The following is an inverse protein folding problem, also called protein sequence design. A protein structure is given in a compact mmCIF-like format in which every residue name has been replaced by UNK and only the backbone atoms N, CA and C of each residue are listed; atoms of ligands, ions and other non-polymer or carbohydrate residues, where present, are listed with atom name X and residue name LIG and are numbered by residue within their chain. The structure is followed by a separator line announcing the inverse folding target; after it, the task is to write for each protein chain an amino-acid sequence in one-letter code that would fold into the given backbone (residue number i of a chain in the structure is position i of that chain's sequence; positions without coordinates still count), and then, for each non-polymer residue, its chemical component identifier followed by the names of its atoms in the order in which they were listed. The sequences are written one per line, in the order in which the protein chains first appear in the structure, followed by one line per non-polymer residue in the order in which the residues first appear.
data_IF_654614325476
#
_entry.id   IF_654614325476
#
_cell.length_a   1.000
_cell.length_b   1.000
_cell.length_c   1.000
_cell.angle_alpha   90.00
_cell.angle_beta   90.00
_cell.angle_gamma   90.00
#
_symmetry.space_group_name_H-M   'P 1'
#
loop_
_entity.id
_entity.type
_entity.pdbx_description
1 polymer ?
#
# COMPACT_ATOMS: atom_id res chain seq x y z
N UNK A 1 -5.34 -34.19 -15.51
CA UNK A 1 -4.72 -33.57 -16.31
C UNK A 1 -4.77 -31.96 -16.70
N UNK A 2 -4.13 -30.83 -16.82
CA UNK A 2 -4.24 -29.89 -16.51
C UNK A 2 -5.27 -29.45 -18.58
N UNK A 3 -6.47 -28.94 -17.81
CA UNK A 3 -7.34 -29.14 -19.12
C UNK A 3 -8.00 -27.80 -19.59
N UNK A 4 -7.26 -27.09 -19.92
CA UNK A 4 -7.88 -25.23 -20.17
C UNK A 4 -8.51 -25.13 -21.55
N UNK A 5 -9.13 -26.74 -22.41
CA UNK A 5 -9.82 -26.81 -22.73
C UNK A 5 -11.44 -27.70 -22.59
N UNK A 6 -11.18 -27.65 -21.18
CA UNK A 6 -12.51 -28.31 -20.86
C UNK A 6 -13.87 -26.93 -20.50
N UNK A 7 -14.83 -27.52 -20.85
CA UNK A 7 -16.15 -26.89 -20.19
C UNK A 7 -16.10 -26.30 -18.94
N UNK A 8 -15.41 -27.52 -18.00
CA UNK A 8 -15.15 -26.76 -16.44
C UNK A 8 -14.57 -25.48 -16.52
N UNK A 9 -12.99 -25.52 -17.18
CA UNK A 9 -12.47 -24.27 -16.89
C UNK A 9 -13.12 -23.35 -17.64
N UNK A 10 -13.91 -23.17 -19.05
CA UNK A 10 -14.48 -22.18 -19.06
C UNK A 10 -15.35 -21.30 -18.47
N UNK A 11 -16.15 -22.38 -17.55
CA UNK A 11 -17.02 -21.88 -16.55
C UNK A 11 -16.46 -21.09 -15.43
N UNK A 12 -15.36 -21.75 -14.89
CA UNK A 12 -14.77 -21.43 -14.10
C UNK A 12 -13.89 -19.83 -14.83
N UNK A 13 -13.31 -20.09 -15.31
CA UNK A 13 -12.76 -18.29 -16.07
C UNK A 13 -13.76 -17.65 -15.92
N UNK A 14 -14.60 -17.54 -16.60
CA UNK A 14 -15.71 -16.68 -16.68
C UNK A 14 -16.23 -15.99 -15.45
N UNK A 15 -16.95 -17.63 -14.11
CA UNK A 15 -16.67 -16.65 -12.98
C UNK A 15 -15.82 -16.11 -12.26
N UNK A 16 -14.25 -16.18 -12.49
CA UNK A 16 -13.45 -15.97 -11.58
C UNK A 16 -13.49 -14.00 -12.53
N UNK A 17 -13.64 -13.95 -13.76
CA UNK A 17 -13.65 -12.55 -14.41
C UNK A 17 -14.59 -11.94 -14.08
N UNK A 18 -16.25 -12.78 -14.01
CA UNK A 18 -17.33 -11.90 -13.32
C UNK A 18 -17.15 -11.47 -11.78
N UNK A 19 -16.29 -12.55 -11.00
CA UNK A 19 -15.88 -11.67 -9.27
C UNK A 19 -14.80 -10.92 -9.65
N UNK A 20 -14.15 -10.57 -10.29
CA UNK A 20 -13.34 -9.37 -10.96
C UNK A 20 -14.07 -7.96 -11.62
N UNK A 21 -15.28 -8.20 -11.56
CA UNK A 21 -15.45 -7.25 -12.60
C UNK A 21 -15.16 -7.11 -13.84
N UNK A 22 -14.59 -7.91 -14.45
CA UNK A 22 -13.81 -7.83 -15.70
C UNK A 22 -12.30 -6.99 -16.08
N UNK A 23 -12.09 -6.67 -14.37
CA UNK A 23 -10.97 -5.52 -14.45
C UNK A 23 -9.77 -6.64 -13.95
N UNK A 24 -8.43 -5.85 -14.51
CA UNK A 24 -7.20 -6.22 -14.04
C UNK A 24 -6.84 -6.07 -12.61
N UNK A 25 -7.00 -7.33 -12.04
CA UNK A 25 -6.37 -7.13 -10.42
C UNK A 25 -5.26 -6.20 -9.61
N UNK A 26 -4.37 -6.24 -10.62
CA UNK A 26 -2.98 -6.05 -10.30
C UNK A 26 -3.27 -4.28 -10.70
N UNK A 27 -4.06 -3.75 -11.67
CA UNK A 27 -4.03 -2.66 -12.34
C UNK A 27 -5.02 -1.64 -11.40
N UNK A 28 -6.35 -2.43 -11.18
CA UNK A 28 -7.45 -2.03 -10.40
C UNK A 28 -6.80 -1.34 -8.70
N UNK A 29 -5.68 -2.31 -8.39
CA UNK A 29 -5.07 -2.28 -6.96
C UNK A 29 -4.24 -0.70 -6.92
N UNK A 30 -4.12 -0.38 -8.00
CA UNK A 30 -2.89 0.80 -8.42
C UNK A 30 -3.84 1.87 -8.82
N UNK A 31 -5.08 1.64 -8.62
CA UNK A 31 -6.20 3.20 -8.86
C UNK A 31 -6.33 3.11 -10.61
N UNK A 32 -6.03 2.11 -11.14
CA UNK A 32 -5.85 1.86 -13.20
C UNK A 32 -6.78 0.98 -13.31
N UNK A 33 -7.56 1.51 -14.47
CA UNK A 33 -9.09 0.74 -15.22
C UNK A 33 -8.28 0.23 -15.80
N UNK A 34 -7.97 -0.96 -16.25
CA UNK A 34 -7.70 -1.42 -17.52
C UNK A 34 -8.79 -2.90 -17.40
N UNK A 35 -8.96 -3.54 -18.35
CA UNK A 35 -9.58 -4.58 -18.82
C UNK A 35 -8.61 -6.17 -18.52
N UNK A 36 -9.59 -6.81 -18.27
CA UNK A 36 -8.72 -8.36 -17.46
C UNK A 36 -8.81 -9.18 -19.24
N UNK A 37 -7.85 -9.80 -19.56
CA UNK A 37 -7.38 -10.61 -20.77
C UNK A 37 -7.81 -12.13 -20.42
N UNK A 38 -7.29 -12.17 -19.57
CA UNK A 38 -7.25 -13.68 -18.95
C UNK A 38 -7.29 -13.70 -17.04
N UNK A 39 -7.45 -15.35 -16.93
CA UNK A 39 -7.27 -15.87 -15.34
C UNK A 39 -5.84 -16.71 -15.25
N UNK A 40 -5.08 -16.01 -14.55
CA UNK A 40 -4.08 -16.50 -13.94
C UNK A 40 -3.86 -17.42 -12.63
N UNK A 41 -3.24 -18.59 -12.93
CA UNK A 41 -2.65 -19.36 -11.58
C UNK A 41 -1.58 -18.63 -10.39
N UNK A 42 -2.35 -18.46 -9.21
CA UNK A 42 -1.09 -17.69 -8.57
C UNK A 42 -0.12 -18.95 -8.08
N UNK A 43 -0.97 -19.88 -7.43
CA UNK A 43 0.26 -21.05 -7.81
C UNK A 43 0.04 -21.70 -9.23
N UNK A 44 0.82 -22.12 -10.13
CA UNK A 44 1.25 -22.66 -11.22
C UNK A 44 0.70 -23.75 -11.21
N UNK A 45 -0.55 -24.09 -12.57
CA UNK A 45 -1.18 -24.99 -12.59
C UNK A 45 -0.13 -26.83 -12.56
N UNK A 46 0.55 -26.33 -13.09
CA UNK A 46 1.96 -27.43 -13.11
C UNK A 46 2.50 -28.11 -12.40
N UNK A 47 2.52 -27.35 -11.22
CA UNK A 47 3.14 -27.84 -9.77
C UNK A 47 2.52 -28.09 -8.54
N UNK A 48 0.68 -27.12 -9.17
CA UNK A 48 -0.19 -27.69 -8.29
C UNK A 48 -1.57 -27.81 -8.73
N UNK A 49 -1.66 -28.60 -9.69
CA UNK A 49 -3.01 -29.47 -10.00
C UNK A 49 -4.13 -29.62 -9.30
N UNK A 50 -3.98 -29.89 -7.86
CA UNK A 50 -4.82 -29.67 -7.28
C UNK A 50 -5.68 -28.26 -6.46
N UNK A 51 -4.80 -27.37 -6.82
CA UNK A 51 -5.11 -25.76 -6.87
C UNK A 51 -5.97 -25.26 -8.43
N UNK A 52 -6.12 -25.89 -9.02
CA UNK A 52 -6.32 -25.54 -10.76
C UNK A 52 -7.85 -24.45 -10.73
N UNK A 53 -8.90 -25.24 -9.71
CA UNK A 53 -10.31 -24.68 -10.05
C UNK A 53 -10.37 -23.73 -8.71
N UNK A 54 -9.51 -24.11 -7.89
CA UNK A 54 -9.53 -23.04 -6.41
C UNK A 54 -9.94 -21.36 -6.28
N UNK A 55 -10.65 -20.97 -6.13
CA UNK A 55 -10.74 -19.29 -6.51
C UNK A 55 -9.79 -18.59 -5.98
N UNK A 56 -9.40 -18.67 -4.53
CA UNK A 56 -8.28 -17.86 -4.31
C UNK A 56 -6.83 -18.42 -5.23
N UNK A 57 -6.78 -19.16 -5.78
CA UNK A 57 -5.67 -19.53 -6.40
C UNK A 57 -5.91 -18.72 -8.06
N UNK A 58 -6.85 -18.27 -8.34
CA UNK A 58 -7.16 -17.34 -9.77
C UNK A 58 -7.27 -16.11 -9.68
N UNK A 59 -6.75 -14.87 -10.43
CA UNK A 59 -6.95 -13.97 -10.33
C UNK A 59 -7.02 -13.00 -11.69
N UNK A 60 -7.95 -12.61 -12.12
CA UNK A 60 -7.88 -11.68 -13.38
C UNK A 60 -6.82 -11.05 -13.22
N UNK A 61 -6.27 -11.00 -14.46
CA UNK A 61 -5.33 -9.65 -15.19
C UNK A 61 -5.34 -9.50 -16.94
N UNK A 62 -4.65 -8.16 -17.09
CA UNK A 62 -4.25 -8.15 -18.38
C UNK A 62 -3.03 -8.84 -18.78
N UNK A 63 -2.60 -8.80 -20.11
CA UNK A 63 -1.54 -9.53 -20.81
C UNK A 63 -0.41 -8.49 -20.07
N UNK A 64 0.32 -7.65 -19.86
CA UNK A 64 1.15 -6.70 -19.60
C UNK A 64 1.22 -7.58 -17.65
N UNK A 65 0.51 -7.26 -17.15
CA UNK A 65 0.41 -7.54 -15.57
C UNK A 65 0.77 -9.35 -15.41
N UNK A 66 0.05 -10.30 -16.44
CA UNK A 66 0.07 -11.40 -16.42
C UNK A 66 1.63 -11.75 -16.69
N UNK A 67 2.15 -11.33 -17.57
CA UNK A 67 3.70 -11.16 -18.00
C UNK A 67 4.48 -11.00 -16.69
N UNK A 68 3.87 -9.46 -15.94
CA UNK A 68 5.01 -9.45 -15.11
C UNK A 68 5.14 -10.37 -13.81
N UNK A 69 4.34 -11.74 -13.69
CA UNK A 69 4.39 -12.51 -12.97
C UNK A 69 5.30 -13.37 -12.84
N UNK A 70 5.57 -13.51 -13.80
CA UNK A 70 6.90 -15.13 -14.79
C UNK A 70 8.31 -13.84 -15.15
N UNK A 71 9.16 -14.92 -14.65
CA UNK A 71 10.71 -14.53 -15.59
C UNK A 71 10.53 -15.68 -16.21
N UNK A 72 10.73 -14.55 -17.52
CA UNK A 72 10.66 -16.36 -18.63
C UNK A 72 11.88 -16.78 -19.04
N UNK A 73 12.85 -15.71 -18.87
CA UNK A 73 14.39 -16.70 -19.09
C UNK A 73 14.30 -17.54 -17.93
N UNK A 74 14.09 -18.18 -16.64
CA UNK A 74 14.22 -18.92 -15.93
C UNK A 74 13.25 -19.76 -15.74
N UNK A 75 11.89 -19.33 -16.85
CA UNK A 75 11.13 -20.36 -16.71
C UNK A 75 10.05 -20.67 -15.20
N UNK A 76 10.32 -19.50 -14.20
CA UNK A 76 9.72 -19.01 -12.98
C UNK A 76 9.03 -18.42 -12.49
N UNK A 77 8.18 -18.34 -11.35
CA UNK A 77 7.70 -16.97 -10.95
C UNK A 77 8.79 -15.97 -10.71
N UNK A 78 8.32 -14.41 -10.94
CA UNK A 78 9.14 -13.48 -10.94
C UNK A 78 8.65 -12.92 -9.38
N UNK A 79 9.50 -11.63 -8.91
CA UNK A 79 9.62 -11.38 -7.83
C UNK A 79 7.95 -10.87 -7.28
N UNK A 80 7.18 -10.52 -8.32
CA UNK A 80 5.72 -10.22 -8.52
C UNK A 80 4.74 -11.73 -7.77
N UNK A 81 4.98 -12.00 -8.76
CA UNK A 81 4.20 -13.63 -8.82
C UNK A 81 4.81 -14.57 -7.80
N UNK A 82 5.66 -14.61 -7.41
CA UNK A 82 6.26 -15.07 -5.41
C UNK A 82 5.42 -14.16 -4.76
N UNK A 83 5.15 -13.21 -4.58
CA UNK A 83 4.83 -12.30 -3.38
C UNK A 83 3.01 -12.08 -3.79
N UNK A 84 2.50 -12.71 -4.84
CA UNK A 84 0.83 -13.47 -4.71
C UNK A 84 0.83 -14.99 -4.40
N UNK A 85 1.95 -15.31 -4.69
CA UNK A 85 1.67 -17.09 -3.89
C UNK A 85 2.13 -17.12 -2.72
N UNK A 86 3.11 -16.41 -2.03
CA UNK A 86 3.31 -16.03 -0.36
C UNK A 86 1.89 -15.52 0.24
N UNK A 87 1.22 -14.42 -0.41
CA UNK A 87 0.21 -14.39 -0.05
C UNK A 87 -1.37 -15.20 -0.01
N UNK A 88 -1.10 -15.96 -0.99
CA UNK A 88 -1.92 -17.16 -1.41
C UNK A 88 -1.94 -18.18 0.16
N UNK A 89 -0.83 -18.40 0.50
CA UNK A 89 -0.67 -19.15 1.52
C UNK A 89 -0.92 -18.79 3.00
N UNK A 90 -0.39 -17.35 3.13
CA UNK A 90 -0.64 -16.42 4.29
C UNK A 90 -2.29 -16.69 4.76
N UNK A 91 -2.97 -16.24 4.17
CA UNK A 91 -4.36 -16.23 3.62
C UNK A 91 -4.70 -17.44 4.49
N UNK A 92 -3.80 -18.99 3.91
CA UNK A 92 -4.78 -19.81 5.04
C UNK A 92 -4.42 -20.18 6.28
N UNK A 93 -2.94 -19.52 6.56
CA UNK A 93 -2.54 -19.89 7.87
C UNK A 93 -3.17 -19.17 9.32
N UNK A 94 -3.32 -17.94 8.37
CA UNK A 94 -4.28 -16.77 9.58
C UNK A 94 -5.26 -15.85 9.31
N UNK A 95 -6.04 -16.35 9.56
CA UNK A 95 -7.12 -14.84 9.32
C UNK A 95 -6.98 -13.61 10.14
N UNK A 96 -6.00 -13.29 10.87
CA UNK A 96 -5.88 -12.12 11.47
C UNK A 96 -4.34 -11.52 10.89
N UNK A 97 -4.70 -10.51 9.80
CA UNK A 97 -3.67 -9.81 9.40
C UNK A 97 -3.48 -8.16 9.99
N UNK A 98 -2.87 -7.70 10.16
CA UNK A 98 -2.47 -6.33 10.72
C UNK A 98 -3.13 -5.43 9.50
N UNK A 99 -3.85 -4.65 9.75
CA UNK A 99 -4.63 -3.61 9.12
C UNK A 99 -3.61 -2.71 9.14
N UNK A 100 -3.71 -2.20 7.63
CA UNK A 100 -2.75 -0.98 7.45
C UNK A 100 -3.55 0.82 7.13
N UNK A 101 -3.43 1.60 8.02
CA UNK A 101 -4.20 2.44 8.07
C UNK A 101 -3.06 3.90 7.44
N UNK A 102 -3.72 3.97 6.15
CA UNK A 102 -2.88 5.91 5.78
C UNK A 102 -3.49 6.73 6.38
N UNK A 103 -2.95 7.61 7.20
CA UNK A 103 -3.48 9.40 7.44
C UNK A 103 -3.26 9.82 6.39
N UNK A 104 -3.75 10.56 5.80
CA UNK A 104 -3.39 11.42 4.92
C UNK A 104 -3.81 12.42 4.90
N UNK A 105 -2.70 13.82 4.84
CA UNK A 105 -3.16 15.24 5.16
C UNK A 105 -1.98 16.47 5.12
N UNK A 106 -2.18 17.65 4.68
CA UNK A 106 -1.25 18.84 4.85
C UNK A 106 -0.54 18.66 6.21
N UNK A 107 0.45 19.40 5.89
CA UNK A 107 1.35 19.69 7.80
C UNK A 107 -0.11 20.80 8.46
N UNK A 108 -0.22 20.35 9.58
CA UNK A 108 -1.14 21.22 10.65
C UNK A 108 -2.17 20.28 10.43
N UNK A 109 -2.85 19.88 9.17
CA UNK A 109 -3.83 19.19 9.50
C UNK A 109 -4.52 17.92 10.55
N UNK A 110 -3.75 18.24 11.51
CA UNK A 110 -3.92 17.02 13.04
C UNK A 110 -3.68 15.29 12.80
N UNK A 111 -3.02 14.89 11.77
CA UNK A 111 -2.58 13.68 11.37
C UNK A 111 -2.25 13.05 13.08
N UNK A 112 -0.99 13.57 13.53
CA UNK A 112 -0.52 12.65 14.64
C UNK A 112 -1.41 12.52 15.74
N UNK A 113 -2.52 13.81 15.85
CA UNK A 113 -3.65 13.88 16.47
C UNK A 113 -4.62 12.54 16.58
N UNK A 114 -5.33 12.80 15.12
CA UNK A 114 -6.02 11.87 14.98
C UNK A 114 -5.32 10.33 15.22
N UNK A 115 -4.33 10.23 15.07
CA UNK A 115 -3.27 8.82 15.01
C UNK A 115 -3.27 8.52 16.64
N UNK A 116 -2.95 9.39 17.36
CA UNK A 116 -2.91 9.43 18.95
C UNK A 116 -4.61 9.11 19.68
N UNK A 117 -5.78 9.58 19.20
CA UNK A 117 -7.00 9.40 19.68
C UNK A 117 -7.70 8.01 19.44
N UNK A 118 -7.04 7.29 18.09
CA UNK A 118 -7.33 6.26 17.53
C UNK A 118 -6.80 4.87 17.62
N UNK A 119 -5.26 4.88 17.73
CA UNK A 119 -4.52 3.90 18.61
C UNK A 119 -4.99 3.23 19.75
N UNK A 120 -5.28 1.49 19.51
CA UNK A 120 -5.01 0.75 20.41
C UNK A 120 -4.12 0.39 21.17
N UNK A 121 -3.87 -0.44 22.34
CA UNK A 121 -2.64 -0.79 22.72
C UNK A 121 -1.74 -1.69 21.84
N UNK A 122 -2.01 -2.20 21.12
CA UNK A 122 -1.61 -3.61 19.88
C UNK A 122 -1.17 -2.93 18.46
N UNK A 123 -1.23 -1.17 18.63
CA UNK A 123 -0.84 -0.71 17.56
C UNK A 123 0.06 0.09 17.34
N UNK A 124 0.94 -0.51 16.22
CA UNK A 124 1.88 0.77 15.42
C UNK A 124 1.76 1.90 14.71
N UNK A 125 3.06 2.64 14.80
CA UNK A 125 2.83 4.08 14.02
C UNK A 125 4.14 3.88 12.94
N UNK A 126 3.81 4.23 12.16
CA UNK A 126 5.23 5.00 10.95
C UNK A 126 4.78 6.77 11.13
N UNK A 127 4.91 7.46 11.83
CA UNK A 127 5.27 8.52 11.79
C UNK A 127 6.70 9.13 11.15
N UNK A 128 6.88 9.59 10.27
CA UNK A 128 7.89 10.55 9.42
C UNK A 128 8.99 11.20 10.86
N UNK A 129 8.81 12.28 11.45
CA UNK A 129 8.91 12.96 12.05
C UNK A 129 9.66 12.48 13.63
N UNK A 130 8.45 11.59 14.12
CA UNK A 130 9.12 10.97 15.32
C UNK A 130 10.51 9.83 15.26
N UNK A 131 10.58 9.05 14.04
CA UNK A 131 11.29 8.78 13.86
C UNK A 131 12.35 9.50 13.75
N UNK A 132 12.46 10.24 12.34
CA UNK A 132 13.70 11.47 12.65
C UNK A 132 14.11 11.71 14.13
N UNK A 133 13.30 11.88 14.87
CA UNK A 133 13.59 12.69 15.92
C UNK A 133 14.26 11.55 17.23
N UNK A 134 13.57 10.55 16.97
CA UNK A 134 14.93 9.06 17.88
C UNK A 134 15.90 8.75 16.91
N UNK A 135 16.37 8.91 15.49
CA UNK A 135 17.20 8.86 15.05
C UNK A 135 18.26 9.56 15.40
N UNK A 136 17.70 10.69 15.09
CA UNK A 136 19.13 12.26 15.40
C UNK A 136 19.05 12.40 16.64
N UNK A 137 18.21 12.00 17.51
CA UNK A 137 18.39 12.84 19.00
C UNK A 137 18.21 14.46 18.94
N UNK A 138 17.63 14.78 17.46
CA UNK A 138 17.29 16.43 17.60
C UNK A 138 15.72 16.79 17.93
N UNK A 139 15.49 17.49 18.27
CA UNK A 139 14.02 18.03 18.51
C UNK A 139 13.34 17.46 17.19
N UNK A 140 11.60 17.63 17.58
CA UNK A 140 10.74 17.55 16.39
C UNK A 140 10.59 18.68 15.24
N UNK A 141 10.66 17.60 13.78
CA UNK A 141 10.78 19.01 12.56
C UNK A 141 11.75 19.78 13.07
N UNK A 142 13.44 19.08 13.29
CA UNK A 142 14.28 19.65 13.05
C UNK A 142 15.03 18.67 11.77
N UNK A 143 15.35 19.82 10.54
CA UNK A 143 15.62 19.74 8.78
C UNK A 143 16.97 19.03 9.00
N UNK A 144 17.22 17.72 9.33
CA UNK A 144 18.50 17.52 9.12
C UNK A 144 18.40 16.49 7.44
N UNK A 145 18.68 16.52 6.48
CA UNK A 145 18.87 16.40 5.25
C UNK A 145 19.30 15.44 4.80
N UNK A 146 20.12 14.31 5.54
CA UNK A 146 20.57 13.44 5.33
C UNK A 146 20.00 12.22 5.83
N UNK A 147 18.90 12.46 6.67
CA UNK A 147 18.22 11.39 7.47
C UNK A 147 16.99 11.31 6.31
N UNK A 148 16.94 12.05 5.34
CA UNK A 148 15.53 11.76 4.50
C UNK A 148 15.80 10.60 4.05
N UNK A 149 17.12 10.05 3.34
CA UNK A 149 17.11 8.81 2.93
C UNK A 149 17.23 7.78 3.28
N UNK A 150 17.22 7.59 4.81
CA UNK A 150 16.99 6.47 5.57
C UNK A 150 15.72 6.36 6.33
N UNK A 151 14.94 7.50 6.33
CA UNK A 151 13.71 7.58 6.73
C UNK A 151 12.76 6.90 5.59
N UNK A 152 13.28 7.39 4.11
CA UNK A 152 12.70 6.53 2.57
C UNK A 152 13.10 5.15 3.05
N UNK A 153 13.72 4.80 3.25
CA UNK A 153 14.30 3.08 3.23
C UNK A 153 13.24 2.53 4.11
N UNK A 154 13.54 3.14 5.44
CA UNK A 154 12.61 2.34 6.40
C UNK A 154 11.33 2.67 6.02
N UNK A 155 11.01 3.32 5.52
CA UNK A 155 9.44 3.08 5.25
C UNK A 155 9.07 2.26 4.30
N UNK A 156 10.20 1.89 3.51
CA UNK A 156 9.68 0.73 2.31
C UNK A 156 9.89 -0.31 3.19
N UNK A 157 11.03 -0.33 3.97
CA UNK A 157 11.34 -2.06 4.82
C UNK A 157 9.61 -2.11 5.75
N UNK A 158 9.37 -1.06 6.20
CA UNK A 158 8.65 -1.60 6.70
C UNK A 158 7.07 -1.82 6.47
N UNK A 159 6.98 -0.59 4.90
CA UNK A 159 5.64 -1.54 4.38
C UNK A 159 5.77 -3.03 3.85
N UNK A 160 7.12 -3.34 3.70
CA UNK A 160 7.43 -4.92 3.27
C UNK A 160 6.97 -5.75 4.33
N UNK A 161 7.32 -5.45 5.39
CA UNK A 161 7.15 -6.52 6.51
C UNK A 161 5.84 -6.36 6.94
N UNK A 162 4.71 -5.33 6.73
CA UNK A 162 3.69 -5.21 7.07
C UNK A 162 2.78 -6.11 6.10
N UNK A 163 3.46 -6.57 5.11
CA UNK A 163 2.68 -7.58 4.00
C UNK A 163 2.11 -9.04 4.53
N UNK A 164 3.83 -9.11 5.55
CA UNK A 164 3.35 -10.14 6.35
C UNK A 164 3.41 -10.05 7.64
N UNK A 165 2.79 -9.14 8.33
CA UNK A 165 2.79 -8.65 10.00
C UNK A 165 1.12 -8.99 10.52
N UNK A 166 0.99 -10.08 11.65
CA UNK A 166 -0.04 -10.55 11.81
C UNK A 166 0.00 -10.32 13.86
N UNK A 167 1.01 -9.91 14.10
CA UNK A 167 1.04 -9.54 15.41
C UNK A 167 -0.07 -8.36 15.97
N UNK A 168 0.54 -7.13 15.25
CA UNK A 168 0.01 -6.07 15.34
C UNK A 168 -1.70 -6.30 14.89
N UNK A 169 -2.64 -5.07 15.73
CA UNK A 169 -4.15 -5.07 15.42
C UNK A 169 -3.68 -4.09 14.01
N UNK A 170 -3.47 -2.89 14.06
CA UNK A 170 -3.01 -2.09 13.12
C UNK A 170 -2.37 -1.43 12.94
N UNK A 171 -1.45 -1.23 11.60
CA UNK A 171 -0.38 -0.13 11.31
C UNK A 171 -0.70 1.42 10.94
N UNK A 172 -0.33 2.20 11.26
CA UNK A 172 -1.10 3.64 10.90
C UNK A 172 0.31 4.11 10.20
N UNK A 173 0.00 4.68 8.79
CA UNK A 173 1.46 5.45 8.52
C UNK A 173 1.07 7.09 8.21
N UNK A 174 1.44 7.61 9.01
CA UNK A 174 1.07 9.26 8.60
C UNK A 174 2.00 9.52 7.45
N UNK A 175 1.13 10.25 6.53
CA UNK A 175 1.81 10.76 5.23
C UNK A 175 1.19 12.15 4.79
N UNK A 176 2.32 12.82 4.15
CA UNK A 176 1.59 13.98 3.34
C UNK A 176 0.32 13.73 2.22
N UNK A 177 1.00 13.07 1.49
CA UNK A 177 0.60 12.34 0.60
C UNK A 177 0.55 10.94 -0.05
N UNK A 178 -0.13 10.31 -0.52
CA UNK A 178 -0.35 9.38 -0.51
C UNK A 178 0.40 8.52 -2.17
N UNK A 179 1.47 8.21 -2.28
CA UNK A 179 2.27 7.93 -3.27
C UNK A 179 2.18 6.58 -3.91
N UNK A 180 1.40 6.45 -5.18
CA UNK A 180 1.76 5.17 -6.02
C UNK A 180 2.52 3.81 -5.81
N UNK A 181 3.60 4.24 -5.52
CA UNK A 181 4.77 3.45 -5.20
C UNK A 181 4.34 2.63 -4.03
N UNK A 182 3.48 2.94 -2.87
CA UNK A 182 3.14 2.36 -1.67
C UNK A 182 2.78 0.77 -2.21
N UNK A 183 1.99 0.69 -3.47
CA UNK A 183 1.37 -0.47 -4.13
C UNK A 183 2.29 -1.42 -4.58
N UNK A 184 3.54 -1.04 -5.03
CA UNK A 184 4.72 -1.97 -5.04
C UNK A 184 5.32 -2.87 -3.83
N UNK A 185 4.84 -2.53 -2.29
CA UNK A 185 5.05 -3.24 -1.37
C UNK A 185 3.91 -3.63 -1.05
N UNK A 186 2.51 -3.55 -0.52
CA UNK A 186 1.71 -3.48 -0.12
C UNK A 186 0.85 -4.32 -1.46
N UNK A 187 0.21 -5.34 -1.28
CA UNK A 187 -0.55 -6.02 -2.24
C UNK A 187 -2.54 -6.08 -1.82
N UNK A 188 -2.07 -5.83 -0.58
CA UNK A 188 -3.37 -5.88 -0.13
C UNK A 188 -4.36 -4.14 0.21
N UNK A 189 -5.28 -3.82 0.02
CA UNK A 189 -5.60 -2.53 -0.14
C UNK A 189 -5.88 -2.34 1.67
N UNK A 190 -5.03 -0.69 1.68
CA UNK A 190 -5.18 -0.08 2.66
C UNK A 190 -6.10 0.72 3.04
N UNK A 191 -6.88 0.91 4.21
CA UNK A 191 -7.90 1.86 4.26
C UNK A 191 -6.98 3.46 4.50
N UNK A 192 -7.79 4.16 3.80
CA UNK A 192 -7.52 5.83 3.54
C UNK A 192 -8.32 6.77 4.72
N UNK A 193 -7.57 7.13 5.65
CA UNK A 193 -8.17 8.47 6.24
C UNK A 193 -7.92 9.68 5.80
N UNK A 194 -8.02 10.32 5.23
CA UNK A 194 -8.11 11.74 4.64
C UNK A 194 -8.27 13.02 5.39
N UNK A 195 -7.21 13.59 5.94
CA UNK A 195 -7.64 15.18 6.78
C UNK A 195 -8.43 16.12 6.37
N UNK A 196 -9.59 15.97 6.28
CA UNK A 196 -10.35 17.32 5.70
C UNK A 196 -10.17 18.57 6.14
N UNK A 197 -8.73 19.30 7.02
CA UNK A 197 -8.85 20.58 7.34
C UNK A 197 -8.91 21.17 6.26
N UNK A 198 -9.04 22.61 6.26
CA UNK A 198 -8.59 23.63 5.20
C UNK A 198 -7.42 24.04 5.36
N UNK A 199 -7.10 24.82 3.93
CA UNK A 199 -5.72 25.52 3.66
C UNK A 199 -5.47 26.49 5.21
N UNK A 200 -6.53 27.47 5.16
CA UNK A 200 -6.69 28.85 6.32
C UNK A 200 -6.05 28.07 7.47
N UNK A 201 -7.10 27.03 8.04
CA UNK A 201 -6.81 26.36 9.36
C UNK A 201 -5.67 25.91 9.74
N UNK A 202 -4.92 25.50 8.28
CA UNK A 202 -3.56 24.68 8.51
C UNK A 202 -2.51 25.58 8.16
N UNK A 203 -2.79 26.92 8.10
CA UNK A 203 -1.77 27.96 7.93
C UNK A 203 -1.77 28.74 9.30
N UNK A 204 -2.96 29.09 9.70
CA UNK A 204 -3.51 29.43 11.10
C UNK A 204 -2.77 29.15 12.29
N UNK A 205 -2.75 27.23 12.44
CA UNK A 205 -2.17 27.01 13.10
C UNK A 205 -0.56 27.00 13.01
N UNK A 206 -0.37 27.05 11.80
CA UNK A 206 1.21 27.01 11.27
C UNK A 206 1.54 28.15 11.93
N UNK A 207 0.75 29.53 12.05
CA UNK A 207 1.25 30.48 12.23
C UNK A 207 1.45 30.90 13.68
N UNK A 208 0.22 30.38 14.55
CA UNK A 208 0.13 29.91 15.69
C UNK A 208 1.13 29.57 16.84
N UNK A 209 1.56 28.28 16.26
CA UNK A 209 2.17 27.57 16.81
C UNK A 209 2.89 26.68 15.54
N UNK A 210 4.49 27.43 15.39
CA UNK A 210 5.16 26.61 14.53
C UNK A 210 5.99 25.21 14.82
N UNK A 211 5.82 24.88 16.00
CA UNK A 211 6.31 23.40 16.51
C UNK A 211 7.83 23.48 16.17
N UNK A 212 8.61 24.39 16.18
CA UNK A 212 10.01 24.59 15.22
C UNK A 212 10.16 24.45 14.07
N UNK A 213 9.23 24.45 13.04
CA UNK A 213 9.38 24.14 11.86
C UNK A 213 9.30 25.30 11.40
N UNK A 214 10.21 25.01 10.04
CA UNK A 214 10.62 26.57 9.13
C UNK A 214 9.64 26.67 8.47
N UNK A 215 8.72 27.77 8.74
CA UNK A 215 7.32 28.52 8.54
C UNK A 215 7.34 28.42 6.86
N UNK A 216 8.16 28.96 6.25
CA UNK A 216 8.08 29.28 5.28
C UNK A 216 8.36 27.62 4.88
N UNK A 217 9.00 27.26 4.22
CA UNK A 217 8.94 25.61 3.91
C UNK A 217 7.80 24.59 4.18
N UNK A 218 7.06 24.65 5.97
CA UNK A 218 6.22 24.62 5.93
C UNK A 218 4.68 24.70 5.24
N UNK A 219 4.59 26.32 5.01
CA UNK A 219 3.93 26.69 4.16
C UNK A 219 3.81 26.44 2.88
N UNK A 220 5.05 26.50 1.95
CA UNK A 220 4.73 26.15 0.57
C UNK A 220 4.62 24.65 0.67
N UNK A 221 4.82 23.97 1.53
CA UNK A 221 4.03 22.52 1.74
C UNK A 221 2.59 22.21 1.70
N UNK A 222 2.51 23.43 3.06
CA UNK A 222 0.81 23.49 2.71
C UNK A 222 -0.18 23.32 1.25
N UNK A 223 0.70 24.96 0.82
CA UNK A 223 0.12 25.55 -0.52
C UNK A 223 0.14 24.14 -2.18
N UNK A 224 1.49 23.88 -1.56
CA UNK A 224 1.55 22.55 -2.88
C UNK A 224 0.59 21.84 -2.31
N UNK A 225 -0.37 21.37 -1.31
CA UNK A 225 -0.75 20.02 -0.88
C UNK A 225 -2.43 20.84 -1.57
N UNK A 226 -2.80 21.95 -1.40
CA UNK A 226 -4.11 22.06 -1.78
C UNK A 226 -3.92 22.82 -3.81
N UNK A 227 -3.21 23.00 -4.28
CA UNK A 227 -2.89 23.17 -5.61
C UNK A 227 -3.28 24.58 -6.31
N UNK A 228 -2.53 25.56 -5.00
CA UNK A 228 -2.48 26.68 -5.71
C UNK A 228 -1.03 26.73 -5.46
N UNK A 229 -0.63 27.16 -6.47
CA UNK A 229 0.88 27.79 -6.97
C UNK A 229 0.68 29.36 -6.25
N UNK A 230 1.69 29.77 -5.63
CA UNK A 230 1.69 31.11 -5.00
C UNK A 230 1.36 32.03 -6.03
N UNK A 231 0.16 33.02 -6.02
CA UNK A 231 -0.06 34.15 -6.59
C UNK A 231 0.81 35.36 -6.25
#
# INVERSE_FOLDING_TARGET
MKNYSTRKWEKKREAILKRDGYKCMECSRKNITTSATMVHHINPADRYPDLFLANENLISLCDECHNKMHDRKHKTLSKLGRKYQQLYYRKRETDKMTKIVFVVGPPCSGKSTYVRKHMGKNDIVFDYDEISRAMTGCDLHDNNPFIKKYLHEFRKTFLKMLEVESEFDTAYIITTQMSKYYYDYVLYDPDVVIMRTTKEECLKRLYEDADNRNIEEVRRVILAYYNEQET
#
